data_IF_126944678644
#
_entry.id   IF_126944678644
#
_cell.length_a   1.000
_cell.length_b   1.000
_cell.length_c   1.000
_cell.angle_alpha   90.00
_cell.angle_beta   90.00
_cell.angle_gamma   90.00
#
_symmetry.space_group_name_H-M   'P 1'
#
loop_
_entity.id
_entity.type
_entity.pdbx_description
1 polymer ?
#
# COMPACT_ATOMS: atom_id res chain seq x y z
N UNK A 1 37.38 27.41 5.44
CA UNK A 1 36.51 27.75 6.53
C UNK A 1 35.45 28.48 5.91
N UNK A 2 34.14 28.43 6.39
CA UNK A 2 33.09 28.98 6.52
C UNK A 2 32.32 28.78 7.57
N UNK A 3 32.06 29.65 9.08
CA UNK A 3 31.59 28.85 9.88
C UNK A 3 30.12 29.19 9.82
N UNK A 4 29.30 28.57 10.30
CA UNK A 4 27.30 28.76 11.06
C UNK A 4 27.72 29.32 11.98
N UNK A 5 27.08 30.11 12.44
CA UNK A 5 26.47 30.41 13.91
C UNK A 5 25.77 29.61 14.79
N UNK A 6 25.96 28.74 15.90
CA UNK A 6 25.01 28.04 16.38
C UNK A 6 24.19 28.98 16.73
N UNK A 7 22.55 28.99 16.71
CA UNK A 7 21.57 29.61 17.67
C UNK A 7 21.05 28.58 18.09
N UNK A 8 21.21 28.91 19.59
CA UNK A 8 20.41 28.03 20.74
C UNK A 8 19.00 27.88 20.93
N UNK A 9 19.03 26.48 21.23
CA UNK A 9 17.61 25.68 21.21
C UNK A 9 16.86 26.37 22.59
N UNK A 10 15.97 27.50 22.43
CA UNK A 10 14.93 27.88 23.26
C UNK A 10 14.10 26.92 23.84
N UNK A 11 13.95 26.32 24.48
CA UNK A 11 12.66 24.97 24.73
C UNK A 11 11.06 25.87 24.53
N UNK A 12 10.44 25.65 24.07
CA UNK A 12 8.97 25.63 23.67
C UNK A 12 8.28 25.49 24.78
N UNK A 13 7.81 26.15 25.87
CA UNK A 13 7.08 25.82 26.53
C UNK A 13 5.48 25.86 26.87
N UNK A 14 5.04 26.03 25.26
CA UNK A 14 3.62 26.63 24.50
C UNK A 14 3.14 25.64 23.44
N UNK A 15 1.94 25.05 24.17
CA UNK A 15 1.05 24.21 23.45
C UNK A 15 0.73 24.96 22.33
N UNK A 16 0.40 25.92 21.91
CA UNK A 16 -0.30 26.62 20.96
C UNK A 16 0.35 27.06 20.15
N UNK A 17 1.92 26.62 19.90
CA UNK A 17 2.90 27.50 19.16
C UNK A 17 2.56 25.85 17.83
N UNK A 18 2.89 24.79 18.37
CA UNK A 18 3.36 23.56 17.88
C UNK A 18 2.34 23.27 16.66
N UNK A 19 1.12 23.26 16.82
CA UNK A 19 -0.24 23.19 15.90
C UNK A 19 -0.23 23.67 14.48
N UNK A 20 0.77 24.99 14.71
CA UNK A 20 0.60 25.75 13.51
C UNK A 20 1.66 25.44 12.53
N UNK A 21 2.90 25.24 13.49
CA UNK A 21 4.27 24.84 12.44
C UNK A 21 4.09 23.79 11.84
N UNK A 22 3.29 22.62 12.48
CA UNK A 22 2.88 21.29 11.10
C UNK A 22 1.67 21.97 10.05
N UNK A 23 1.45 22.54 10.50
CA UNK A 23 0.23 23.29 9.44
C UNK A 23 0.54 24.19 8.10
N UNK A 24 2.58 24.94 8.66
CA UNK A 24 2.89 25.52 7.36
C UNK A 24 4.03 24.39 6.33
N UNK A 25 4.54 23.40 7.40
CA UNK A 25 5.49 22.61 6.27
C UNK A 25 4.76 21.49 5.73
N UNK A 26 3.46 21.80 5.50
CA UNK A 26 2.41 20.80 4.78
C UNK A 26 2.15 21.49 3.73
N UNK A 27 2.02 22.71 3.67
CA UNK A 27 1.05 23.62 2.91
C UNK A 27 2.51 23.89 1.44
N UNK A 28 3.18 23.59 1.42
CA UNK A 28 4.23 23.86 0.09
C UNK A 28 4.51 22.79 -0.92
N UNK A 29 3.84 21.38 -0.80
CA UNK A 29 4.35 20.15 -1.48
C UNK A 29 2.99 20.01 -2.65
N UNK A 30 1.49 21.22 -2.29
CA UNK A 30 0.75 20.90 -3.34
C UNK A 30 0.75 22.31 -4.43
N UNK A 31 1.59 21.65 -5.21
CA UNK A 31 1.58 22.25 -6.87
C UNK A 31 1.16 21.47 -7.60
N UNK A 32 0.10 21.42 -8.02
CA UNK A 32 -0.86 20.84 -9.45
C UNK A 32 -0.62 19.97 -9.76
N UNK A 33 -1.53 19.26 -9.56
CA UNK A 33 -1.72 17.96 -9.94
C UNK A 33 -3.49 18.24 -10.51
N UNK A 34 -3.66 18.68 -11.99
CA UNK A 34 -5.17 18.82 -12.21
C UNK A 34 -5.85 17.14 -12.17
N UNK A 35 -6.20 16.80 -11.11
CA UNK A 35 -7.56 15.94 -11.22
C UNK A 35 -8.63 16.18 -11.49
N UNK A 36 -8.77 15.42 -12.45
CA UNK A 36 -10.40 15.94 -13.28
C UNK A 36 -11.70 16.42 -12.09
N UNK A 37 -12.32 16.71 -12.43
CA UNK A 37 -13.73 17.51 -11.15
C UNK A 37 -14.12 16.11 -10.63
N UNK A 38 -14.28 15.04 -11.16
CA UNK A 38 -15.32 13.92 -10.99
C UNK A 38 -15.24 12.91 -10.14
N UNK A 39 -13.58 12.73 -9.56
CA UNK A 39 -13.34 11.65 -8.65
C UNK A 39 -14.30 11.96 -7.64
N UNK A 40 -14.98 11.10 -6.98
CA UNK A 40 -15.10 10.97 -5.56
C UNK A 40 -14.40 11.08 -4.40
N UNK A 41 -14.92 12.18 -3.46
CA UNK A 41 -13.82 12.23 -2.38
C UNK A 41 -12.90 11.30 -1.81
N UNK A 42 -13.75 10.35 -1.77
CA UNK A 42 -13.25 9.10 -0.91
C UNK A 42 -12.37 8.35 -1.59
N UNK A 43 -12.47 8.28 -3.27
CA UNK A 43 -11.67 7.39 -3.70
C UNK A 43 -10.01 8.14 -3.85
N UNK A 44 -10.09 9.57 -3.97
CA UNK A 44 -8.88 10.84 -3.83
C UNK A 44 -8.38 10.58 -2.33
N UNK A 45 -9.21 10.38 -1.46
CA UNK A 45 -8.29 10.18 -0.17
C UNK A 45 -8.43 8.89 0.85
N UNK A 46 -8.62 7.88 -0.26
CA UNK A 46 -8.03 6.78 -0.06
C UNK A 46 -6.71 6.62 -0.96
N UNK A 47 -6.51 6.62 -2.18
CA UNK A 47 -5.71 7.18 -2.93
C UNK A 47 -4.23 7.95 -2.01
N UNK A 48 -4.72 8.60 -1.42
CA UNK A 48 -3.55 9.40 -0.80
C UNK A 48 -3.21 8.85 0.53
N UNK A 49 -3.87 8.03 1.05
CA UNK A 49 -3.54 7.41 2.79
C UNK A 49 -2.88 6.18 2.03
N UNK A 50 -3.13 5.36 1.16
CA UNK A 50 -2.30 4.40 0.17
C UNK A 50 -1.04 4.13 -0.12
N UNK A 51 -1.01 5.84 -0.77
CA UNK A 51 0.10 6.37 -1.21
C UNK A 51 1.11 6.90 -0.01
N UNK A 52 0.55 6.34 1.15
CA UNK A 52 1.83 7.23 2.58
C UNK A 52 1.26 8.83 2.52
N UNK A 53 0.98 9.27 2.07
CA UNK A 53 0.94 10.79 2.42
C UNK A 53 0.67 11.78 3.42
N UNK A 54 -0.06 10.81 4.27
CA UNK A 54 -0.33 10.86 5.75
C UNK A 54 0.62 9.97 6.34
N UNK A 55 1.14 10.18 7.44
CA UNK A 55 2.37 9.31 8.53
C UNK A 55 1.43 8.09 9.21
N UNK A 56 1.61 6.83 9.34
CA UNK A 56 0.95 5.93 10.64
C UNK A 56 0.80 7.21 11.49
N UNK A 57 -0.26 6.87 12.35
CA UNK A 57 -1.24 7.50 13.29
C UNK A 57 -1.64 9.04 13.06
N UNK A 58 -1.60 9.49 11.85
CA UNK A 58 -1.50 10.91 11.92
C UNK A 58 -3.17 11.25 12.15
N UNK A 59 -3.25 11.91 12.67
CA UNK A 59 -5.24 12.43 12.88
C UNK A 59 -6.16 12.96 11.84
N UNK A 60 -6.85 12.20 11.45
CA UNK A 60 -7.91 13.35 10.62
C UNK A 60 -8.90 13.53 11.18
N UNK A 61 -9.18 14.69 10.77
CA UNK A 61 -9.94 15.96 11.49
C UNK A 61 -10.98 16.48 10.18
N UNK A 62 -12.44 16.19 10.44
CA UNK A 62 -13.48 16.75 9.46
C UNK A 62 -13.17 18.24 8.50
N UNK A 63 -12.57 19.05 9.40
CA UNK A 63 -12.44 20.47 9.27
C UNK A 63 -10.68 20.62 8.11
N UNK A 64 -9.93 19.86 9.03
CA UNK A 64 -9.00 19.66 7.89
C UNK A 64 -8.43 18.88 6.42
N UNK A 65 -9.27 18.15 6.70
CA UNK A 65 -9.71 17.06 5.24
C UNK A 65 -10.42 18.27 4.60
N UNK A 66 -11.68 18.69 4.91
CA UNK A 66 -12.19 19.99 4.18
C UNK A 66 -11.74 20.68 3.35
N UNK A 67 -10.59 21.58 4.40
CA UNK A 67 -9.74 22.95 3.76
C UNK A 67 -8.81 22.20 2.59
N UNK A 68 -7.99 21.04 2.81
CA UNK A 68 -7.48 20.14 1.97
C UNK A 68 -7.44 19.93 0.47
N UNK A 69 -9.19 19.63 0.53
CA UNK A 69 -9.52 19.33 -0.35
C UNK A 69 -10.39 20.32 -1.10
N UNK A 70 -10.73 21.26 -0.89
CA UNK A 70 -11.28 21.92 -1.01
C UNK A 70 -12.81 22.16 -1.43
N UNK A 71 -13.34 21.47 -0.38
CA UNK A 71 -14.83 20.81 0.26
C UNK A 71 -15.66 21.00 1.48
N UNK A 72 -16.62 20.80 1.30
CA UNK A 72 -17.68 20.63 2.56
C UNK A 72 -17.06 19.34 3.65
N UNK A 73 -18.02 20.04 5.04
CA UNK A 73 -17.84 18.73 5.80
C UNK A 73 -18.36 17.30 5.91
N UNK A 74 -19.65 17.54 4.84
CA UNK A 74 -20.65 16.61 4.61
C UNK A 74 -20.11 15.32 3.75
N UNK A 75 -19.34 15.75 2.69
CA UNK A 75 -18.71 14.56 1.72
C UNK A 75 -17.09 14.05 2.77
N UNK A 76 -16.97 15.05 3.60
CA UNK A 76 -15.75 14.61 4.43
C UNK A 76 -15.73 13.84 4.98
N UNK A 77 -17.08 13.47 5.94
CA UNK A 77 -17.58 12.59 7.12
C UNK A 77 -17.61 11.44 6.11
N UNK A 78 -18.83 11.77 5.07
CA UNK A 78 -19.15 10.60 4.21
C UNK A 78 -18.12 9.55 4.14
N UNK A 79 -16.65 10.24 3.14
CA UNK A 79 -15.41 9.61 2.90
C UNK A 79 -14.96 8.78 4.21
N UNK A 80 -14.62 9.56 5.41
CA UNK A 80 -13.76 8.73 6.93
C UNK A 80 -14.90 7.97 7.11
N UNK A 81 -16.20 7.30 7.15
CA UNK A 81 -16.62 6.54 7.44
C UNK A 81 -16.39 5.73 6.67
N UNK A 82 -16.57 5.93 5.29
CA UNK A 82 -16.12 4.80 4.14
C UNK A 82 -14.64 4.25 4.75
N UNK A 83 -14.09 4.81 5.14
CA UNK A 83 -12.28 4.66 4.82
C UNK A 83 -12.25 4.07 6.06
N UNK A 84 -13.17 4.11 7.71
CA UNK A 84 -13.30 3.30 8.71
C UNK A 84 -13.81 1.91 8.28
N UNK A 85 -15.34 2.18 7.45
CA UNK A 85 -15.80 0.72 7.64
C UNK A 85 -14.52 -0.45 6.50
N UNK A 86 -13.93 0.30 5.59
CA UNK A 86 -12.58 -0.24 4.74
C UNK A 86 -11.53 -0.83 5.85
N UNK A 87 -11.63 -0.29 7.26
CA UNK A 87 -10.14 -0.81 8.35
C UNK A 87 -8.87 0.06 7.84
N UNK A 88 -9.05 1.27 6.91
CA UNK A 88 -7.79 1.82 6.83
C UNK A 88 -7.69 3.21 7.96
N UNK A 89 -8.32 3.34 8.34
CA UNK A 89 -8.68 4.28 9.87
C UNK A 89 -9.48 3.69 10.61
N UNK A 90 -9.44 4.52 12.20
CA UNK A 90 -9.96 4.50 13.10
C UNK A 90 -10.55 5.13 13.78
N UNK A 91 -11.29 5.11 14.79
CA UNK A 91 -11.83 6.13 15.58
C UNK A 91 -10.96 6.72 16.85
N UNK A 92 -10.81 8.31 16.73
CA UNK A 92 -9.94 8.84 17.83
C UNK A 92 -10.81 9.69 18.77
N UNK A 93 -10.16 9.71 19.92
CA UNK A 93 -10.79 11.44 20.90
C UNK A 93 -11.16 12.53 20.02
N UNK A 94 -10.45 12.63 18.82
CA UNK A 94 -10.64 13.65 17.72
C UNK A 94 -10.75 13.43 16.49
N UNK A 95 -11.59 12.97 15.95
CA UNK A 95 -12.03 12.55 14.65
C UNK A 95 -11.58 10.89 14.08
N UNK A 96 -10.86 10.94 13.53
CA UNK A 96 -10.43 9.27 13.36
C UNK A 96 -8.48 9.71 13.31
N UNK A 97 -8.28 8.46 13.55
CA UNK A 97 -6.89 8.35 13.19
C UNK A 97 -6.43 7.32 11.98
N UNK A 98 -4.84 7.30 11.49
CA UNK A 98 -4.39 6.54 10.46
C UNK A 98 -4.52 5.03 11.45
N UNK A 99 -4.44 4.10 10.79
CA UNK A 99 -4.84 2.59 11.54
C UNK A 99 -3.44 1.96 11.52
N UNK A 100 -2.59 1.65 12.67
CA UNK A 100 -1.44 1.15 12.68
C UNK A 100 -1.59 -0.50 12.75
N UNK A 101 -0.36 -1.21 11.90
CA UNK A 101 -0.66 -2.46 11.79
C UNK A 101 0.05 -2.93 12.96
N UNK A 102 -0.05 -4.17 13.71
CA UNK A 102 0.77 -5.27 14.04
C UNK A 102 1.16 -6.81 13.12
N UNK A 103 2.00 -7.05 13.94
CA UNK A 103 2.56 -8.65 13.27
C UNK A 103 1.05 -9.37 13.61
N UNK A 104 0.43 -9.44 14.16
CA UNK A 104 -0.71 -10.44 14.07
C UNK A 104 -2.09 -10.05 13.21
N UNK A 105 -1.88 -8.66 13.01
CA UNK A 105 -2.20 -7.94 11.64
C UNK A 105 -1.88 -9.10 10.21
N UNK A 106 -0.98 -8.53 10.10
CA UNK A 106 0.27 -9.07 8.89
C UNK A 106 -0.51 -10.91 8.61
N UNK A 107 -0.27 -11.57 9.76
CA UNK A 107 -0.58 -12.16 9.52
C UNK A 107 -1.81 -13.22 9.15
N UNK A 108 -2.97 -12.59 10.06
CA UNK A 108 -4.11 -12.66 9.79
C UNK A 108 -4.89 -12.43 7.92
N UNK A 109 -3.72 -11.14 7.56
CA UNK A 109 -4.45 -10.89 6.34
C UNK A 109 -3.60 -12.24 4.92
N UNK A 110 -2.59 -12.06 5.28
CA UNK A 110 -1.87 -12.70 4.87
C UNK A 110 -2.27 -14.54 4.72
N UNK A 111 -2.92 -15.24 5.77
CA UNK A 111 -3.31 -16.69 5.48
C UNK A 111 -5.21 -16.35 4.67
N UNK A 112 -5.57 -15.30 4.76
CA UNK A 112 -6.56 -15.21 4.07
C UNK A 112 -6.39 -14.53 2.54
N UNK A 113 -5.47 -13.88 2.28
CA UNK A 113 -4.42 -13.15 0.99
C UNK A 113 -4.03 -14.62 0.03
N UNK A 114 -3.40 -15.53 0.98
CA UNK A 114 -2.81 -16.56 0.19
C UNK A 114 -3.92 -17.73 -0.44
N UNK A 115 -5.03 -17.82 0.66
CA UNK A 115 -6.25 -18.75 0.19
C UNK A 115 -6.71 -18.04 -0.94
N UNK A 116 -7.02 -17.07 -1.26
CA UNK A 116 -7.90 -16.08 -2.27
C UNK A 116 -6.53 -16.30 -3.93
N UNK A 117 -5.26 -15.72 -3.27
CA UNK A 117 -4.53 -15.61 -4.45
C UNK A 117 -4.08 -17.09 -5.34
N UNK A 118 -4.48 -18.05 -3.87
CA UNK A 118 -4.07 -19.90 -4.69
C UNK A 118 -5.19 -19.69 -5.57
N UNK A 119 -7.01 -19.71 -5.04
CA UNK A 119 -7.42 -19.61 -5.96
C UNK A 119 -7.36 -18.88 -7.22
N UNK A 120 -7.34 -17.79 -7.18
CA UNK A 120 -6.84 -16.56 -8.20
C UNK A 120 -5.97 -17.46 -9.37
N UNK A 121 -4.88 -17.77 -8.70
CA UNK A 121 -3.33 -18.58 -9.78
C UNK A 121 -4.06 -19.70 -10.39
N UNK A 122 -4.90 -20.75 -9.63
CA UNK A 122 -5.58 -21.88 -10.14
C UNK A 122 -6.49 -21.65 -11.52
N UNK A 123 -7.25 -20.24 -10.85
CA UNK A 123 -8.40 -20.12 -12.29
C UNK A 123 -8.17 -19.45 -13.06
N UNK A 124 -6.83 -18.72 -13.02
CA UNK A 124 -6.08 -18.20 -13.87
C UNK A 124 -5.65 -18.74 -15.10
N UNK A 125 -4.50 -20.05 -14.77
CA UNK A 125 -4.23 -21.08 -15.03
C UNK A 125 -5.41 -21.38 -16.59
N UNK A 126 -6.14 -21.31 -15.99
CA UNK A 126 -7.57 -22.23 -17.25
C UNK A 126 -8.29 -20.81 -17.71
N UNK A 127 -8.14 -19.54 -17.08
CA UNK A 127 -9.50 -18.51 -17.73
C UNK A 127 -8.53 -17.73 -18.07
N UNK A 128 -7.19 -17.37 -18.08
CA UNK A 128 -6.64 -16.17 -19.18
C UNK A 128 -6.53 -16.57 -20.58
N UNK A 129 -6.39 -15.06 -21.15
CA UNK A 129 -6.20 -14.51 -22.29
C UNK A 129 -4.82 -14.66 -22.69
N UNK A 130 -4.93 -14.61 -24.29
CA UNK A 130 -3.45 -14.20 -24.24
C UNK A 130 -3.01 -12.72 -24.09
N UNK A 131 -3.74 -11.68 -23.93
CA UNK A 131 -3.51 -10.05 -23.24
C UNK A 131 -3.21 -10.29 -21.85
N UNK A 132 -3.29 -11.13 -21.03
CA UNK A 132 -3.14 -11.31 -19.62
C UNK A 132 -1.59 -11.91 -19.82
N UNK A 133 -1.61 -13.22 -20.55
CA UNK A 133 -0.21 -13.62 -20.73
C UNK A 133 0.99 -12.46 -20.84
N UNK A 134 0.82 -11.62 -22.03
CA UNK A 134 1.31 -10.60 -22.54
C UNK A 134 1.94 -9.90 -21.72
N UNK A 135 0.72 -9.13 -20.83
CA UNK A 135 0.56 -8.24 -19.77
C UNK A 135 1.47 -8.65 -18.83
N UNK A 136 1.61 -9.63 -17.96
CA UNK A 136 2.42 -10.41 -17.48
C UNK A 136 3.77 -10.68 -17.14
N UNK A 137 3.90 -11.04 -18.51
CA UNK A 137 5.17 -10.96 -19.40
C UNK A 137 5.89 -9.81 -19.30
N UNK A 138 5.35 -9.00 -19.77
CA UNK A 138 5.80 -7.60 -19.58
C UNK A 138 5.78 -6.95 -18.33
N UNK A 139 5.15 -7.01 -17.36
CA UNK A 139 4.65 -6.75 -16.12
C UNK A 139 6.90 -6.91 -15.44
N UNK A 140 6.33 -8.66 -15.62
CA UNK A 140 7.48 -9.10 -15.35
C UNK A 140 9.40 -8.85 -15.93
N UNK A 141 8.94 -8.74 -17.03
CA UNK A 141 10.14 -8.40 -17.53
C UNK A 141 10.67 -6.58 -16.92
N UNK A 142 10.06 -5.89 -16.75
CA UNK A 142 9.92 -4.38 -16.45
C UNK A 142 10.66 -4.78 -15.36
N UNK A 143 10.06 -5.51 -14.30
CA UNK A 143 10.38 -6.05 -12.71
C UNK A 143 11.77 -5.98 -12.52
N UNK A 144 12.19 -6.87 -13.53
CA UNK A 144 13.94 -7.42 -13.74
C UNK A 144 14.62 -5.66 -14.35
N UNK A 145 14.48 -4.87 -15.31
CA UNK A 145 15.02 -4.25 -15.71
C UNK A 145 15.10 -2.64 -14.91
N UNK A 146 13.68 -3.32 -13.43
CA UNK A 146 14.08 -1.74 -12.84
C UNK A 146 14.94 -1.80 -11.16
N UNK A 147 15.93 -2.87 -11.77
CA UNK A 147 17.14 -2.60 -10.83
C UNK A 147 17.74 -1.19 -10.75
N UNK A 148 17.34 -1.21 -9.28
CA UNK A 148 17.67 0.34 -8.82
C UNK A 148 16.68 1.30 -8.24
N UNK A 149 15.41 0.83 -8.83
CA UNK A 149 14.34 2.05 -8.12
C UNK A 149 13.38 1.34 -7.02
N UNK A 150 13.35 1.30 -5.68
CA UNK A 150 12.65 0.68 -5.20
C UNK A 150 11.09 0.62 -4.83
N UNK A 151 10.74 1.71 -5.44
CA UNK A 151 9.43 2.56 -5.73
C UNK A 151 8.84 1.83 -6.87
N UNK A 152 9.33 1.96 -8.07
CA UNK A 152 9.12 1.09 -9.43
C UNK A 152 9.03 0.00 -9.08
N UNK A 153 9.50 -1.16 -8.42
CA UNK A 153 9.58 -2.02 -8.36
C UNK A 153 8.26 -2.40 -7.68
N UNK A 154 7.68 -2.00 -6.22
CA UNK A 154 6.84 -2.15 -5.84
C UNK A 154 5.65 -1.99 -6.16
N UNK A 155 5.75 -0.87 -7.19
CA UNK A 155 4.43 -0.16 -8.13
C UNK A 155 4.59 -2.09 -9.44
N UNK A 156 5.12 -2.34 -9.73
CA UNK A 156 5.48 -3.62 -10.88
C UNK A 156 4.87 -4.44 -10.00
N UNK A 157 5.10 -4.97 -9.10
CA UNK A 157 5.33 -6.21 -8.28
C UNK A 157 3.50 -6.19 -7.89
N UNK A 158 3.36 -5.36 -7.65
CA UNK A 158 1.44 -4.89 -7.65
C UNK A 158 0.90 -4.93 -8.09
N UNK A 159 1.14 -4.36 -9.69
CA UNK A 159 0.33 -4.17 -10.84
C UNK A 159 0.68 -5.92 -11.67
N UNK A 160 1.25 -6.36 -11.39
CA UNK A 160 1.60 -8.08 -12.03
C UNK A 160 0.34 -9.13 -10.79
N UNK A 161 0.43 -8.93 -9.62
CA UNK A 161 -0.53 -9.62 -8.69
C UNK A 161 -2.21 -8.84 -9.53
N UNK A 162 -2.57 -7.63 -9.03
CA UNK A 162 -3.81 -7.09 -9.86
C UNK A 162 -3.90 -7.71 -11.23
N UNK A 163 -3.06 -7.67 -12.33
CA UNK A 163 -3.53 -8.38 -13.48
C UNK A 163 -3.80 -10.34 -13.23
N UNK A 164 -2.95 -11.06 -12.55
CA UNK A 164 -3.27 -11.93 -12.27
C UNK A 164 -4.64 -12.25 -11.54
N UNK A 165 -5.21 -11.45 -10.78
CA UNK A 165 -6.41 -11.31 -9.85
C UNK A 165 -7.31 -11.37 -11.36
N UNK A 166 -6.72 -10.54 -12.00
CA UNK A 166 -8.20 -10.31 -13.21
C UNK A 166 -8.08 -11.22 -13.98
N UNK A 167 -7.07 -11.82 -14.40
CA UNK A 167 -6.78 -13.56 -14.85
C UNK A 167 -7.59 -14.27 -14.29
N UNK A 168 -8.04 -14.20 -13.57
CA UNK A 168 -9.19 -15.37 -12.36
C UNK A 168 -10.69 -15.06 -13.10
N UNK A 169 -10.50 -13.99 -13.42
CA UNK A 169 -12.05 -13.43 -14.03
C UNK A 169 -13.41 -13.44 -12.98
N UNK A 170 -12.56 -13.13 -11.55
CA UNK A 170 -13.71 -13.18 -10.29
C UNK A 170 -13.38 -11.95 -9.50
N UNK A 171 -14.80 -10.98 -10.26
CA UNK A 171 -14.19 -9.63 -9.81
C UNK A 171 -14.46 -9.49 -8.12
N UNK A 172 -15.05 -10.35 -7.59
CA UNK A 172 -15.70 -10.66 -6.14
C UNK A 172 -14.40 -11.29 -5.28
N UNK A 173 -13.87 -11.49 -5.37
CA UNK A 173 -12.19 -12.24 -5.39
C UNK A 173 -11.32 -10.94 -5.47
N UNK A 174 -11.35 -10.24 -6.76
CA UNK A 174 -10.40 -9.26 -6.86
C UNK A 174 -10.50 -8.18 -5.97
N UNK A 175 -11.70 -8.08 -5.61
CA UNK A 175 -12.74 -6.89 -4.77
C UNK A 175 -12.11 -7.28 -3.04
N UNK A 176 -12.09 -8.50 -2.61
CA UNK A 176 -11.47 -9.17 -1.67
C UNK A 176 -10.13 -8.58 -1.38
N UNK A 177 -9.52 -8.86 -2.36
CA UNK A 177 -7.56 -8.73 -2.07
C UNK A 177 -7.55 -6.80 -2.22
N UNK A 178 -7.57 -6.42 -3.33
CA UNK A 178 -7.52 -5.14 -3.31
C UNK A 178 -7.57 -4.32 -2.01
N UNK A 179 -9.15 -4.65 -1.12
CA UNK A 179 -9.23 -4.34 0.00
C UNK A 179 -8.34 -4.96 0.92
N UNK A 180 -7.39 -6.00 0.98
CA UNK A 180 -6.84 -6.42 2.13
C UNK A 180 -5.21 -6.06 1.69
N UNK A 181 -4.57 -5.63 0.58
CA UNK A 181 -3.75 -4.98 0.28
C UNK A 181 -3.71 -3.71 0.65
N UNK A 182 -4.87 -3.28 0.31
CA UNK A 182 -5.05 -1.68 0.88
C UNK A 182 -4.13 -1.78 2.85
N UNK A 183 -5.33 -2.66 3.52
CA UNK A 183 -4.97 -2.34 4.73
C UNK A 183 -3.32 -2.86 5.06
N UNK A 184 -2.85 -3.86 4.58
CA UNK A 184 -1.61 -4.43 3.75
C UNK A 184 -0.31 -2.45 3.89
N UNK A 185 -0.95 -2.45 3.09
CA UNK A 185 -0.01 -0.96 2.38
C UNK A 185 -0.54 0.78 3.71
N UNK A 186 -1.21 0.40 3.87
CA UNK A 186 -1.44 1.18 5.48
C UNK A 186 -0.40 1.14 6.65
N UNK A 187 -0.08 -0.23 6.92
CA UNK A 187 0.83 -0.72 7.80
C UNK A 187 2.35 -0.69 7.70
N UNK A 188 2.75 -0.78 6.14
CA UNK A 188 3.80 0.12 5.64
C UNK A 188 4.68 1.11 5.97
N UNK A 189 5.36 1.35 7.24
CA UNK A 189 5.63 2.30 8.07
C UNK A 189 7.35 2.59 7.25
N UNK A 190 7.40 3.88 6.52
CA UNK A 190 8.68 3.65 5.94
C UNK A 190 9.71 2.70 4.98
N UNK A 191 9.00 2.81 4.13
CA UNK A 191 9.35 2.02 2.84
C UNK A 191 10.79 1.69 3.13
N UNK A 192 11.07 0.17 3.43
CA UNK A 192 12.31 -0.15 3.91
C UNK A 192 12.26 -1.90 3.64
N UNK A 193 11.17 -2.50 2.88
CA UNK A 193 11.05 -3.90 2.46
C UNK A 193 12.12 -3.95 1.58
N UNK A 194 13.30 -4.79 1.71
CA UNK A 194 14.48 -5.32 1.36
C UNK A 194 13.66 -6.41 0.38
N UNK A 195 12.80 -6.24 -0.85
CA UNK A 195 12.93 -6.79 -1.75
C UNK A 195 14.05 -7.32 -2.04
N UNK A 196 14.32 -8.69 -2.33
CA UNK A 196 15.33 -9.48 -2.79
C UNK A 196 14.43 -9.84 -4.23
N UNK A 197 14.82 -8.57 -5.34
CA UNK A 197 14.64 -8.91 -6.39
C UNK A 197 15.08 -9.79 -7.33
N UNK A 198 15.27 -10.63 -7.00
CA UNK A 198 16.43 -11.75 -7.84
C UNK A 198 15.04 -12.80 -7.59
N UNK A 199 14.93 -13.22 -6.30
CA UNK A 199 13.99 -13.99 -5.96
C UNK A 199 12.51 -13.65 -5.90
N UNK A 200 12.13 -12.62 -6.08
CA UNK A 200 10.73 -12.32 -6.21
C UNK A 200 10.99 -12.12 -7.80
N UNK A 201 11.91 -12.00 -8.95
CA UNK A 201 11.85 -12.26 -10.19
C UNK A 201 11.74 -13.75 -10.42
N UNK A 202 12.70 -14.51 -10.02
CA UNK A 202 12.65 -15.99 -9.78
C UNK A 202 11.27 -16.41 -9.69
N UNK A 203 10.19 -16.41 -8.74
CA UNK A 203 9.09 -16.49 -8.17
C UNK A 203 8.19 -16.49 -8.92
N UNK A 204 8.06 -15.32 -9.28
CA UNK A 204 7.13 -14.67 -10.70
C UNK A 204 7.13 -15.56 -12.30
N UNK A 205 8.42 -15.52 -12.32
CA UNK A 205 8.67 -16.27 -13.43
C UNK A 205 8.31 -17.67 -13.40
N UNK A 206 8.41 -18.75 -12.28
CA UNK A 206 7.85 -19.84 -11.77
C UNK A 206 5.74 -19.59 -12.36
N UNK A 207 5.26 -18.49 -11.71
CA UNK A 207 4.19 -18.40 -11.78
C UNK A 207 3.73 -18.17 -13.35
N UNK A 208 4.62 -17.68 -14.10
CA UNK A 208 4.48 -17.25 -15.09
C UNK A 208 4.51 -18.40 -16.33
N UNK A 209 5.21 -19.32 -15.92
CA UNK A 209 5.47 -20.76 -16.34
C UNK A 209 4.36 -21.75 -16.00
N UNK A 210 3.68 -21.46 -14.85
CA UNK A 210 2.63 -22.58 -14.93
C UNK A 210 1.43 -21.96 -15.63
N UNK A 211 1.46 -20.59 -15.48
CA UNK A 211 -0.16 -19.71 -16.42
C UNK A 211 0.13 -20.33 -17.56
N UNK A 212 1.74 -20.37 -18.56
CA UNK A 212 1.89 -20.77 -19.71
C UNK A 212 0.88 -22.59 -20.23
N UNK A 213 1.75 -23.23 -19.56
CA UNK A 213 1.27 -24.41 -19.77
C UNK A 213 -0.37 -24.67 -19.45
N UNK A 214 -0.47 -23.61 -18.38
CA UNK A 214 -2.29 -23.68 -17.85
C UNK A 214 -2.28 -24.86 -16.94
N UNK A 215 -0.74 -25.03 -15.71
CA UNK A 215 -0.87 -26.38 -14.82
C UNK A 215 -1.97 -25.12 -13.75
N UNK A 216 -2.59 -25.24 -13.53
CA UNK A 216 -3.58 -24.61 -11.99
C UNK A 216 -2.79 -25.06 -10.97
N UNK A 217 -3.06 -26.52 -10.82
CA UNK A 217 -2.05 -26.65 -9.30
C UNK A 217 -0.52 -26.43 -9.46
N UNK A 218 -0.05 -26.24 -10.43
CA UNK A 218 1.66 -25.48 -10.12
C UNK A 218 1.31 -24.03 -9.75
N UNK A 219 0.39 -23.13 -10.23
CA UNK A 219 0.47 -21.77 -10.65
C UNK A 219 0.26 -21.47 -8.91
N UNK A 220 -0.75 -22.11 -8.22
CA UNK A 220 -1.83 -22.09 -7.29
C UNK A 220 -0.36 -22.50 -5.93
N UNK A 221 0.57 -23.64 -6.11
CA UNK A 221 1.71 -23.67 -5.27
C UNK A 221 2.81 -22.83 -5.36
N UNK A 222 3.10 -22.27 -6.49
CA UNK A 222 3.48 -21.28 -6.80
C UNK A 222 3.57 -19.88 -6.33
N UNK A 223 2.24 -19.34 -6.29
CA UNK A 223 1.78 -18.34 -5.91
C UNK A 223 2.14 -18.15 -4.07
N UNK A 224 1.82 -19.46 -3.65
CA UNK A 224 1.56 -19.73 -2.14
C UNK A 224 3.49 -19.66 -1.79
N UNK A 225 3.97 -20.43 -1.96
CA UNK A 225 5.71 -19.95 -2.00
C UNK A 225 6.16 -18.84 -1.98
N UNK A 226 5.39 -18.39 -3.03
CA UNK A 226 5.78 -16.32 -3.34
C UNK A 226 5.52 -16.06 -1.78
N UNK A 227 3.70 -15.94 -1.57
CA UNK A 227 3.35 -14.75 -0.79
C UNK A 227 3.74 -15.67 0.71
N UNK A 228 4.01 -16.71 1.06
CA UNK A 228 4.85 -17.23 2.52
C UNK A 228 5.92 -16.23 2.51
N UNK A 229 6.74 -16.69 1.45
CA UNK A 229 8.08 -15.42 1.60
C UNK A 229 7.76 -13.70 1.88
N UNK A 230 7.34 -13.52 0.96
CA UNK A 230 6.71 -12.08 1.35
C UNK A 230 6.19 -12.00 2.90
N UNK A 231 4.91 -12.80 3.18
CA UNK A 231 4.77 -12.57 4.62
C UNK A 231 5.79 -12.91 5.73
N UNK A 232 6.79 -13.66 5.48
CA UNK A 232 7.72 -13.48 6.40
C UNK A 232 8.74 -12.52 6.73
N UNK A 233 8.91 -12.17 4.97
CA UNK A 233 10.03 -10.58 5.15
C UNK A 233 9.21 -9.33 5.46
N UNK A 234 7.99 -9.41 5.52
CA UNK A 234 6.81 -8.21 6.13
C UNK A 234 7.03 -8.28 7.74
N UNK A 235 6.95 -9.21 8.54
CA UNK A 235 6.99 -10.05 9.57
C UNK A 235 8.43 -9.37 10.27
N UNK A 236 9.72 -9.69 9.63
CA UNK A 236 11.06 -9.10 10.12
C UNK A 236 10.91 -8.07 9.84
N UNK A 237 10.52 -7.13 9.45
CA UNK A 237 10.54 -5.99 9.62
C UNK A 237 9.97 -4.94 11.10
N UNK A 238 8.53 -6.12 11.28
CA UNK A 238 8.41 -5.08 12.42
C UNK A 238 9.51 -5.84 13.58
N UNK A 239 9.92 -6.85 13.62
CA UNK A 239 11.38 -7.10 14.59
C UNK A 239 11.91 -6.49 14.58
N UNK A 240 12.35 -5.92 13.54
CA UNK A 240 13.61 -4.96 13.22
C UNK A 240 13.27 -3.40 13.34
N UNK A 241 12.30 -3.27 13.44
CA UNK A 241 11.49 -1.75 14.13
C UNK A 241 11.20 -1.44 15.40
N UNK A 242 11.13 -2.64 16.14
CA UNK A 242 11.56 -2.66 17.79
C UNK A 242 12.46 -2.75 18.24
N UNK A 243 13.65 -2.84 17.78
CA UNK A 243 14.98 -3.45 18.19
C UNK A 243 15.48 -2.30 17.76
N UNK A 244 15.07 -1.07 17.12
CA UNK A 244 15.43 0.45 16.90
C UNK A 244 14.75 1.49 18.09
N UNK A 245 13.72 0.83 18.43
CA UNK A 245 13.20 1.83 19.21
C UNK A 245 13.36 2.01 20.76
N UNK A 246 14.24 1.30 20.94
CA UNK A 246 14.87 0.96 21.86
C UNK A 246 16.66 1.36 22.20
#
# INVERSE_FOLDING_TARGET
>A
MLKYPATPAKRCTDVTLCVFYVCMMFANVYKEVDVPERVPLHARLRADLVAGRFAADDHLVETMIAELYGVSRTPVREALNRLEQEGLIVRAMRGFRIRSGSPEDVIEIYDVRIALERAAAESAASLRTELHLAELTQLHQQSIDAAGDPALSRALHSRFHEVLWDASQNVTLQSMLAALVARLRIFDRETRHRDDRAETGNEHAEILSALHERNATRAGVAVVAHLARTKQERLDTFVRDRVRLR
#
